data_IF_816865783701
#
_entry.id   IF_816865783701
#
_cell.length_a   1.000
_cell.length_b   1.000
_cell.length_c   1.000
_cell.angle_alpha   90.00
_cell.angle_beta   90.00
_cell.angle_gamma   90.00
#
_symmetry.space_group_name_H-M   'P 1'
#
loop_
_entity.id
_entity.type
_entity.pdbx_description
1 polymer ?
#
# COMPACT_ATOMS: atom_id res chain seq x y z
N UNK A 1 7.95 1.61 8.27
CA UNK A 1 8.55 0.63 9.35
C UNK A 1 8.36 -0.64 8.97
N UNK A 2 7.36 -1.20 8.53
CA UNK A 2 7.68 -2.56 7.85
C UNK A 2 8.97 -2.83 6.95
N UNK A 3 9.33 -2.45 6.10
CA UNK A 3 10.58 -2.13 5.47
C UNK A 3 11.68 -2.02 6.72
N UNK A 4 11.69 -1.42 7.80
CA UNK A 4 12.78 -1.90 8.40
C UNK A 4 13.00 -3.15 9.16
N UNK A 5 12.00 -4.14 8.69
CA UNK A 5 11.88 -5.72 9.47
C UNK A 5 12.03 -6.18 8.41
N UNK A 6 11.48 -5.81 6.86
CA UNK A 6 11.51 -6.98 6.20
C UNK A 6 12.36 -6.10 4.77
N UNK A 7 13.42 -6.27 3.97
CA UNK A 7 13.54 -5.39 3.17
C UNK A 7 12.71 -5.37 1.72
N UNK A 8 12.53 -6.90 1.55
CA UNK A 8 11.82 -7.33 0.22
C UNK A 8 10.40 -7.52 0.40
N UNK A 9 9.24 -7.07 -0.31
CA UNK A 9 8.08 -7.35 -0.43
C UNK A 9 7.29 -8.67 -0.68
N UNK A 10 8.50 -9.62 0.05
CA UNK A 10 7.84 -11.44 -0.56
C UNK A 10 6.84 -11.60 1.17
N UNK A 11 6.35 -12.98 1.31
CA UNK A 11 5.50 -13.01 2.41
C UNK A 11 5.82 -13.24 3.45
N UNK A 12 6.81 -12.73 4.43
CA UNK A 12 7.06 -12.18 5.27
C UNK A 12 6.62 -10.53 5.74
N UNK A 13 7.13 -10.16 4.40
CA UNK A 13 6.62 -8.63 4.54
C UNK A 13 4.77 -8.52 4.42
N UNK A 14 4.24 -9.11 3.85
CA UNK A 14 2.83 -9.21 3.58
C UNK A 14 2.77 -9.62 5.07
N UNK A 15 3.20 -10.98 5.30
CA UNK A 15 2.31 -11.07 6.97
C UNK A 15 2.59 -9.82 8.33
N UNK A 16 3.91 -8.85 8.05
CA UNK A 16 4.16 -7.88 8.69
C UNK A 16 3.11 -6.77 8.63
N UNK A 17 2.97 -6.68 7.68
CA UNK A 17 1.82 -5.98 6.81
C UNK A 17 0.69 -5.90 7.69
N UNK A 18 -0.17 -7.28 7.38
CA UNK A 18 -1.18 -7.82 7.98
C UNK A 18 -1.17 -7.87 9.36
N UNK A 19 -0.10 -7.71 10.27
CA UNK A 19 -0.15 -7.18 11.56
C UNK A 19 0.19 -6.36 12.27
N UNK A 20 0.49 -5.41 11.48
CA UNK A 20 0.95 -3.90 11.52
C UNK A 20 0.23 -3.28 11.31
N UNK A 21 -0.47 -3.47 10.22
CA UNK A 21 -1.49 -2.12 9.23
C UNK A 21 -2.32 -3.04 9.04
N UNK A 22 -3.04 -3.18 9.53
CA UNK A 22 -4.72 -3.50 9.39
C UNK A 22 -5.36 -3.10 8.01
N UNK A 23 -6.39 -3.99 7.33
CA UNK A 23 -6.85 -3.12 6.05
C UNK A 23 -5.92 -2.36 5.20
N UNK A 24 -4.48 -2.71 4.96
CA UNK A 24 -3.66 -2.28 4.39
C UNK A 24 -4.31 -2.53 2.66
N UNK A 25 -4.80 -3.19 2.61
CA UNK A 25 -5.06 -3.99 1.01
C UNK A 25 -6.38 -3.10 0.43
N UNK A 26 -7.22 -2.87 1.30
CA UNK A 26 -8.39 -1.88 1.21
C UNK A 26 -7.95 -0.28 1.19
N UNK A 27 -6.84 0.27 1.94
CA UNK A 27 -6.57 1.56 1.69
C UNK A 27 -5.39 1.63 0.17
N UNK A 28 -4.78 0.71 0.18
CA UNK A 28 -4.23 0.69 -0.72
C UNK A 28 -4.76 0.55 -2.50
N UNK A 29 -5.67 0.11 -2.67
CA UNK A 29 -6.71 0.07 -3.49
C UNK A 29 -7.23 1.51 -3.36
N UNK A 30 -8.13 1.87 -2.75
CA UNK A 30 -8.69 3.15 -2.72
C UNK A 30 -7.59 4.61 -2.39
N UNK A 31 -6.33 4.80 -2.36
CA UNK A 31 -5.21 5.40 -3.13
C UNK A 31 -4.81 5.19 -4.00
N UNK A 32 -4.68 4.12 -4.92
CA UNK A 32 -4.59 3.86 -5.95
C UNK A 32 -5.58 4.28 -7.14
N UNK A 33 -6.98 4.45 -6.94
CA UNK A 33 -8.01 4.92 -7.40
C UNK A 33 -8.31 6.26 -7.38
N UNK A 34 -7.75 6.94 -6.12
CA UNK A 34 -7.45 8.68 -6.43
C UNK A 34 -6.15 8.85 -6.88
N UNK A 35 -4.89 8.33 -7.40
CA UNK A 35 -4.26 8.61 -7.82
C UNK A 35 -4.80 8.65 -8.98
N UNK A 36 -4.86 7.30 -10.00
CA UNK A 36 -5.65 6.82 -10.97
C UNK A 36 -6.37 8.55 -11.71
N UNK A 37 -7.34 8.49 -10.52
CA UNK A 37 -8.71 9.83 -11.19
C UNK A 37 -7.88 11.37 -11.44
N UNK A 38 -6.48 11.37 -10.57
CA UNK A 38 -5.95 12.75 -10.74
C UNK A 38 -5.06 12.79 -12.08
N UNK A 39 -4.54 11.40 -12.08
CA UNK A 39 -3.65 11.23 -13.89
C UNK A 39 -4.49 11.39 -14.32
N UNK A 40 -5.85 10.95 -14.96
CA UNK A 40 -6.95 11.30 -16.05
C UNK A 40 -7.29 12.56 -15.67
N UNK A 41 -7.66 13.31 -15.02
CA UNK A 41 -8.22 14.54 -15.14
C UNK A 41 -7.03 15.93 -15.02
N UNK A 42 -6.25 15.28 -15.38
CA UNK A 42 -4.84 16.01 -14.97
C UNK A 42 -4.32 17.02 -14.40
N UNK A 43 -4.82 16.22 -12.73
CA UNK A 43 -4.73 17.93 -11.85
C UNK A 43 -3.30 17.83 -11.06
N UNK A 44 -2.31 17.14 -12.00
CA UNK A 44 -0.80 17.04 -11.21
C UNK A 44 0.00 17.76 -12.47
#
# INVERSE_FOLDING_TARGET
>A
MTHLLERHRNARFMAHMDNFLPNWQSIKQQLNALELFAQIYNLT
#
